data_IF_502463271886
#
_entry.id   IF_502463271886
#
_cell.length_a   1.000
_cell.length_b   1.000
_cell.length_c   1.000
_cell.angle_alpha   90.00
_cell.angle_beta   90.00
_cell.angle_gamma   90.00
#
_symmetry.space_group_name_H-M   'P 1'
#
loop_
_entity.id
_entity.type
_entity.pdbx_description
1 polymer ?
#
# COMPACT_ATOMS: atom_id res chain seq x y z
N UNK A 1 0.58 -37.59 -10.46
CA UNK A 1 0.30 -36.84 -10.91
C UNK A 1 0.10 -36.12 -9.89
N UNK A 2 -0.13 -36.35 -8.47
CA UNK A 2 -0.61 -35.05 -7.27
C UNK A 2 0.97 -34.03 -6.97
N UNK A 3 1.86 -34.71 -7.02
CA UNK A 3 2.93 -33.89 -6.72
C UNK A 3 3.02 -32.45 -8.22
N UNK A 4 2.95 -32.84 -9.27
CA UNK A 4 2.86 -31.62 -9.96
C UNK A 4 1.88 -30.45 -10.07
N UNK A 5 0.90 -31.15 -10.05
CA UNK A 5 -0.75 -30.15 -9.65
C UNK A 5 0.35 -29.31 -8.08
N UNK A 6 0.74 -29.39 -6.81
CA UNK A 6 1.28 -28.90 -5.82
C UNK A 6 2.18 -28.07 -5.69
N UNK A 7 3.14 -28.53 -6.68
CA UNK A 7 3.87 -27.66 -7.27
C UNK A 7 3.75 -26.30 -8.14
N UNK A 8 3.05 -26.67 -8.93
CA UNK A 8 2.54 -25.70 -9.37
C UNK A 8 1.43 -24.83 -8.90
N UNK A 9 0.58 -25.54 -7.86
CA UNK A 9 -0.14 -24.25 -6.75
C UNK A 9 0.80 -23.35 -6.25
N UNK A 10 1.94 -24.18 -5.38
CA UNK A 10 3.12 -23.31 -4.67
C UNK A 10 3.24 -22.03 -5.43
N UNK A 11 4.22 -22.40 -6.73
CA UNK A 11 4.69 -21.16 -7.86
C UNK A 11 3.35 -20.06 -8.33
N UNK A 12 1.81 -20.28 -8.26
CA UNK A 12 1.04 -19.49 -7.90
C UNK A 12 0.98 -18.50 -7.09
N UNK A 13 0.52 -18.77 -6.00
CA UNK A 13 0.81 -18.61 -4.46
C UNK A 13 1.67 -17.51 -4.07
N UNK A 14 2.94 -18.31 -4.74
CA UNK A 14 4.26 -17.15 -4.22
C UNK A 14 4.29 -16.03 -5.08
N UNK A 15 3.99 -15.81 -6.53
CA UNK A 15 3.85 -14.57 -7.32
C UNK A 15 2.68 -14.18 -6.76
N UNK A 16 1.93 -14.72 -6.38
CA UNK A 16 0.60 -13.69 -6.00
C UNK A 16 1.08 -12.52 -4.66
N UNK A 17 1.67 -13.35 -3.69
CA UNK A 17 1.68 -12.60 -2.72
C UNK A 17 3.32 -12.02 -2.57
N UNK A 18 4.07 -12.00 -3.83
CA UNK A 18 5.56 -11.22 -3.38
C UNK A 18 4.70 -10.16 -5.28
N UNK A 19 3.60 -10.15 -6.25
CA UNK A 19 3.35 -8.76 -6.07
C UNK A 19 2.40 -8.05 -5.32
N UNK A 20 1.70 -8.97 -4.31
CA UNK A 20 0.94 -7.90 -3.45
C UNK A 20 2.07 -6.89 -2.47
N UNK A 21 3.04 -7.77 -2.35
CA UNK A 21 4.42 -6.99 -1.59
C UNK A 21 4.89 -6.04 -2.29
N UNK A 22 5.21 -6.36 -3.25
CA UNK A 22 5.74 -5.38 -4.20
C UNK A 22 4.63 -4.38 -4.56
N UNK A 23 3.16 -4.62 -4.49
CA UNK A 23 2.48 -3.35 -4.76
C UNK A 23 1.96 -2.59 -3.83
N UNK A 24 2.34 -2.84 -2.41
CA UNK A 24 2.76 -2.14 -0.74
C UNK A 24 3.75 -1.64 -0.81
N UNK A 25 5.19 -1.69 -1.39
CA UNK A 25 6.38 -1.66 -1.32
C UNK A 25 6.08 -0.12 -2.25
N UNK A 26 5.52 -0.48 -3.41
CA UNK A 26 5.28 0.83 -4.51
C UNK A 26 4.79 2.10 -3.88
N UNK A 27 3.63 1.92 -3.35
CA UNK A 27 3.00 2.44 -2.50
C UNK A 27 3.95 3.02 -1.66
N UNK A 28 4.62 2.49 -1.04
CA UNK A 28 5.11 3.13 0.31
C UNK A 28 6.25 3.49 -0.12
N UNK A 29 7.50 3.26 -1.53
CA UNK A 29 8.18 4.45 -1.93
C UNK A 29 7.52 5.48 -2.54
N UNK A 30 6.32 5.64 -3.16
CA UNK A 30 5.78 6.69 -3.84
C UNK A 30 5.25 7.79 -2.95
N UNK A 31 4.37 7.63 -1.66
CA UNK A 31 4.19 8.15 -0.70
C UNK A 31 5.67 8.80 0.38
N UNK A 32 6.65 8.82 -0.05
CA UNK A 32 7.98 9.37 0.02
C UNK A 32 8.23 10.60 -1.10
N UNK A 33 7.85 10.37 -2.22
CA UNK A 33 8.14 11.57 -3.10
C UNK A 33 6.37 12.53 -2.24
N UNK A 34 6.96 13.61 -1.58
CA UNK A 34 6.09 14.59 -0.75
C UNK A 34 6.40 15.64 -1.13
N UNK A 35 5.81 16.85 -1.50
CA UNK A 35 5.60 17.84 -1.74
C UNK A 35 4.49 18.69 -0.48
N UNK A 36 5.15 19.26 0.58
CA UNK A 36 4.62 20.14 1.20
C UNK A 36 4.02 21.31 1.08
N UNK A 37 2.62 21.78 0.89
CA UNK A 37 1.92 22.56 0.39
C UNK A 37 1.60 23.95 1.75
N UNK A 38 1.85 25.45 1.60
CA UNK A 38 1.44 26.42 2.21
C UNK A 38 0.09 25.98 2.57
N UNK A 39 -0.62 26.18 3.89
CA UNK A 39 -1.70 26.47 4.57
C UNK A 39 -2.59 25.32 4.33
N UNK A 40 -2.05 24.27 4.21
CA UNK A 40 -2.46 22.89 4.58
C UNK A 40 -1.39 22.01 4.92
N UNK A 41 -1.84 21.14 5.93
CA UNK A 41 -1.52 20.09 6.42
C UNK A 41 -0.95 18.97 5.69
N UNK A 42 -1.72 18.39 4.62
CA UNK A 42 -1.60 17.30 3.57
C UNK A 42 -1.11 17.29 2.54
N UNK A 43 0.37 16.85 2.36
CA UNK A 43 1.45 17.10 1.32
C UNK A 43 0.21 16.26 -0.07
N UNK A 44 1.26 16.77 -1.05
CA UNK A 44 1.04 16.61 -2.29
C UNK A 44 2.25 15.25 -2.58
N UNK A 45 1.59 13.67 -3.14
CA UNK A 45 2.37 12.49 -3.16
C UNK A 45 2.41 11.99 -4.10
N UNK A 46 3.00 11.52 -4.77
CA UNK A 46 2.67 10.41 -5.80
C UNK A 46 2.03 9.40 -4.98
N UNK A 47 1.71 9.62 -4.19
CA UNK A 47 0.99 8.09 -3.59
C UNK A 47 -0.45 8.24 -3.73
N UNK A 48 -1.41 8.78 -3.95
CA UNK A 48 -2.31 7.83 -5.04
C UNK A 48 -2.94 7.45 -6.02
N UNK A 49 -1.22 7.97 -7.13
CA UNK A 49 -1.09 7.43 -8.33
C UNK A 49 -0.95 5.80 -8.18
N UNK A 50 -0.23 5.76 -7.59
CA UNK A 50 0.58 4.12 -7.10
C UNK A 50 -0.28 3.78 -6.35
N UNK A 51 -1.83 3.74 -5.66
CA UNK A 51 -2.75 3.25 -5.16
C UNK A 51 -3.75 2.94 -6.62
N UNK A 52 -3.68 3.74 -7.50
CA UNK A 52 -4.22 3.76 -8.15
C UNK A 52 -3.59 2.29 -9.63
N UNK A 53 -2.43 2.71 -9.86
CA UNK A 53 -1.73 1.68 -10.55
C UNK A 53 -1.79 -0.14 -9.84
N UNK A 54 -1.66 0.10 -8.75
CA UNK A 54 -1.92 -1.40 -7.54
C UNK A 54 -3.20 -2.16 -7.54
N UNK A 55 -4.27 -1.29 -7.56
CA UNK A 55 -5.42 -1.44 -8.22
C UNK A 55 -5.79 -1.93 -9.58
N UNK A 56 -5.26 -1.11 -10.49
CA UNK A 56 -5.72 -1.51 -11.92
C UNK A 56 -4.84 -2.79 -12.39
N UNK A 57 -3.39 -2.86 -11.82
CA UNK A 57 -2.96 -4.26 -12.11
C UNK A 57 -3.28 -5.00 -11.48
N UNK A 58 -3.14 -5.39 -10.32
CA UNK A 58 -3.58 -6.70 -9.41
C UNK A 58 -4.69 -6.92 -9.70
N UNK A 59 -5.66 -5.97 -9.96
CA UNK A 59 -7.26 -6.10 -9.84
C UNK A 59 -7.98 -6.19 -8.52
N UNK A 60 -9.27 -6.20 -8.42
CA UNK A 60 -9.86 -6.22 -6.82
C UNK A 60 -9.65 -6.43 -5.67
N UNK A 61 -9.28 -7.77 -5.74
CA UNK A 61 -8.48 -9.12 -4.94
C UNK A 61 -7.56 -8.69 -4.16
N UNK A 62 -6.58 -8.44 -5.33
CA UNK A 62 -5.11 -8.60 -4.89
C UNK A 62 -4.48 -7.41 -4.45
N UNK A 63 -5.13 -6.42 -5.41
CA UNK A 63 -5.00 -4.99 -5.26
C UNK A 63 -5.24 -4.55 -3.69
N UNK A 64 -6.52 -4.81 -3.45
CA UNK A 64 -7.21 -4.60 -2.29
C UNK A 64 -6.04 -4.98 -1.04
N UNK A 65 -6.02 -6.16 -1.25
CA UNK A 65 -5.35 -6.83 -0.09
C UNK A 65 -3.60 -6.30 -0.15
N UNK A 66 -2.72 -5.84 -1.17
CA UNK A 66 -2.12 -5.52 -1.28
C UNK A 66 -2.24 -3.40 -0.33
N UNK A 67 -2.98 -2.81 -0.57
CA UNK A 67 -3.41 -2.16 0.08
C UNK A 67 -3.66 -1.65 1.46
N UNK A 68 -4.58 -3.01 1.86
CA UNK A 68 -4.55 -3.46 3.02
C UNK A 68 -3.25 -3.46 4.18
N UNK A 69 -2.06 -4.32 3.23
CA UNK A 69 -0.74 -4.86 4.05
C UNK A 69 -0.39 -3.05 4.08
N UNK A 70 -0.54 -2.58 3.09
CA UNK A 70 0.29 -0.83 3.29
C UNK A 70 -0.19 -0.67 4.41
N UNK A 71 -1.56 0.02 4.59
CA UNK A 71 -2.12 -0.08 6.01
C UNK A 71 -1.70 -0.55 7.40
N UNK A 72 -1.76 -1.69 7.19
CA UNK A 72 -1.28 -2.62 8.26
C UNK A 72 -0.20 -1.98 8.81
N UNK A 73 1.05 -2.35 7.45
CA UNK A 73 2.63 -2.09 8.04
C UNK A 73 2.43 -0.43 8.41
N UNK A 74 2.13 -0.04 7.92
CA UNK A 74 2.12 1.74 8.50
C UNK A 74 1.31 1.93 10.07
N UNK A 75 0.35 1.21 10.37
CA UNK A 75 -0.83 1.24 11.40
C UNK A 75 0.55 0.45 12.46
N UNK A 76 1.37 0.08 12.37
CA UNK A 76 2.33 -1.00 12.81
C UNK A 76 3.34 -0.02 13.46
N UNK A 77 3.14 0.74 12.85
CA UNK A 77 4.45 1.99 12.89
C UNK A 77 5.57 2.08 11.91
N UNK A 78 5.34 1.22 11.11
CA UNK A 78 6.93 1.31 9.75
C UNK A 78 6.14 2.57 9.28
N UNK A 79 7.52 3.38 8.78
CA UNK A 79 7.40 4.72 7.92
C UNK A 79 7.38 4.23 6.67
N UNK A 80 5.92 3.72 6.50
CA UNK A 80 5.80 3.55 5.30
C UNK A 80 4.72 4.48 4.12
N UNK A 81 4.04 5.16 5.66
CA UNK A 81 3.20 6.55 4.79
C UNK A 81 4.22 7.52 4.83
N UNK A 82 3.50 9.20 4.08
CA UNK A 82 4.37 10.20 3.76
C UNK A 82 4.60 10.58 5.14
N UNK A 83 6.34 10.91 4.91
CA UNK A 83 7.44 11.86 5.75
C UNK A 83 6.48 12.85 7.00
N UNK A 84 5.42 12.92 6.43
CA UNK A 84 4.87 15.02 7.44
C UNK A 84 3.88 14.58 8.01
N UNK A 85 3.70 14.50 9.13
CA UNK A 85 2.60 13.84 10.37
C UNK A 85 2.80 13.02 11.09
N UNK A 86 1.71 12.28 12.06
CA UNK A 86 1.88 11.01 12.86
C UNK A 86 2.00 9.95 12.11
N UNK A 87 3.03 9.28 13.46
CA UNK A 87 3.34 8.09 12.99
C UNK A 87 2.44 6.69 13.76
N UNK A 88 2.42 5.21 12.81
CA UNK A 88 1.77 4.31 13.46
C UNK A 88 0.26 4.90 13.21
N UNK A 89 -0.62 4.05 14.10
CA UNK A 89 -1.90 3.59 13.75
C UNK A 89 -2.69 5.47 14.02
N UNK A 90 -1.70 6.28 14.51
CA UNK A 90 -2.45 7.69 15.14
C UNK A 90 -2.91 8.41 13.81
N UNK A 91 -1.85 7.83 12.65
CA UNK A 91 -2.21 8.47 10.73
C UNK A 91 -3.46 8.48 10.52
N UNK A 92 -3.87 7.39 11.09
CA UNK A 92 -5.37 6.95 10.52
C UNK A 92 -6.54 7.74 10.62
N UNK A 93 -6.10 9.07 12.05
CA UNK A 93 -6.87 9.83 12.48
C UNK A 93 -6.75 11.22 12.32
N UNK A 94 -5.26 11.33 11.78
CA UNK A 94 -5.02 12.74 11.36
C UNK A 94 -5.36 13.04 10.51
N UNK A 95 -5.12 14.36 9.80
CA UNK A 95 -5.18 14.98 8.32
C UNK A 95 -5.52 13.91 6.87
N UNK A 96 -4.76 13.37 6.90
CA UNK A 96 -4.55 12.21 5.90
C UNK A 96 -5.24 10.83 6.27
N UNK A 97 -5.86 10.65 7.06
CA UNK A 97 -6.29 9.37 7.80
C UNK A 97 -7.51 8.71 6.52
N UNK A 98 -8.46 9.77 6.32
CA UNK A 98 -9.29 9.62 5.05
C UNK A 98 -8.81 9.10 3.23
N UNK A 99 -7.64 9.81 3.44
CA UNK A 99 -7.35 8.70 2.16
C UNK A 99 -6.79 7.86 2.35
N UNK A 100 -6.05 7.40 3.39
CA UNK A 100 -5.56 6.26 3.50
C UNK A 100 -6.78 5.33 3.94
N UNK A 101 -8.01 5.41 4.66
CA UNK A 101 -8.29 4.48 4.58
C UNK A 101 -9.33 4.28 2.96
N UNK A 102 -9.27 4.91 2.04
CA UNK A 102 -10.17 5.16 1.36
C UNK A 102 -9.62 4.23 -0.20
N UNK A 103 -8.30 4.27 0.03
CA UNK A 103 -7.32 3.60 -0.87
C UNK A 103 -7.90 1.60 -1.03
N UNK A 104 -8.00 1.12 -0.17
CA UNK A 104 -8.13 0.01 0.17
C UNK A 104 -9.51 -0.97 -1.11
#
# INVERSE_FOLDING_TARGET
MDQALVLSGRGIVLRRAAAGILGAALVAAAAQVAIPLPGTPVPMTLQPLAVLLVGGLLGRWLGASSLLLYLALGAAGLPVFTPVGLPGVARLFGPTGGYLLAYP
#
